data_IF_872178124971
#
_entry.id   IF_872178124971
#
_cell.length_a   1.000
_cell.length_b   1.000
_cell.length_c   1.000
_cell.angle_alpha   90.00
_cell.angle_beta   90.00
_cell.angle_gamma   90.00
#
_symmetry.space_group_name_H-M   'P 1'
#
loop_
_entity.id
_entity.type
_entity.pdbx_description
1 polymer ?
#
# COMPACT_ATOMS: atom_id res chain seq x y z
N UNK A 1 24.88 -0.35 7.69
CA UNK A 1 24.64 -1.75 8.33
C UNK A 1 23.32 -1.74 7.82
N UNK A 2 22.74 -2.93 7.10
CA UNK A 2 21.77 -2.78 5.97
C UNK A 2 20.82 -3.56 7.71
N UNK A 3 19.15 -2.65 7.31
CA UNK A 3 18.91 -2.50 8.80
C UNK A 3 17.47 -2.84 7.69
N UNK A 4 16.40 -3.50 8.58
CA UNK A 4 14.87 -3.54 8.37
C UNK A 4 13.62 -2.85 9.33
N UNK A 5 12.92 -2.12 8.88
CA UNK A 5 11.93 -1.78 9.69
C UNK A 5 10.64 -2.86 9.80
N UNK A 6 10.28 -3.43 10.59
CA UNK A 6 9.20 -4.44 10.50
C UNK A 6 8.46 -4.17 11.64
N UNK A 7 6.86 -4.31 11.05
CA UNK A 7 5.97 -3.95 12.56
C UNK A 7 6.19 -2.95 13.76
N UNK A 8 6.86 -2.10 13.14
CA UNK A 8 7.17 -0.73 13.89
C UNK A 8 8.67 -0.88 14.46
N UNK A 9 9.06 -2.08 14.21
CA UNK A 9 10.77 -2.25 15.41
C UNK A 9 11.77 -2.46 14.08
N UNK A 10 12.60 -1.87 14.38
CA UNK A 10 14.13 -2.20 13.57
C UNK A 10 14.74 -3.47 14.23
N UNK A 11 15.19 -4.04 12.83
CA UNK A 11 16.08 -4.99 12.66
C UNK A 11 17.14 -5.63 14.40
N UNK A 12 17.68 -3.98 14.36
CA UNK A 12 18.73 -4.10 15.21
C UNK A 12 18.10 -4.24 16.81
N UNK A 13 17.26 -3.71 17.10
CA UNK A 13 16.72 -4.13 18.63
C UNK A 13 16.50 -4.87 18.79
N UNK A 14 16.45 -6.48 18.07
CA UNK A 14 16.61 -7.25 18.40
C UNK A 14 18.04 -8.15 18.19
N UNK A 15 18.79 -7.25 17.89
CA UNK A 15 20.09 -7.83 17.86
C UNK A 15 20.38 -8.68 16.63
N UNK A 16 19.75 -8.37 15.27
CA UNK A 16 19.65 -9.36 14.09
C UNK A 16 20.58 -8.35 12.69
N UNK A 17 21.16 -9.15 12.75
CA UNK A 17 22.37 -8.18 10.93
C UNK A 17 22.03 -9.46 9.60
N UNK A 18 21.72 -8.52 8.80
CA UNK A 18 21.71 -8.63 7.81
C UNK A 18 22.77 -8.52 6.98
N UNK A 19 22.75 -10.07 6.16
CA UNK A 19 24.26 -9.80 5.85
C UNK A 19 24.47 -9.17 4.85
N UNK A 20 23.73 -9.94 3.26
CA UNK A 20 23.84 -9.14 2.22
C UNK A 20 22.63 -7.78 2.06
N UNK A 21 22.79 -6.79 0.80
CA UNK A 21 21.17 -6.19 0.46
C UNK A 21 20.50 -7.58 -0.09
N UNK A 22 19.17 -7.42 -0.03
CA UNK A 22 18.71 -8.47 -0.83
C UNK A 22 18.29 -8.66 -1.95
N UNK A 23 18.34 -9.68 -3.03
CA UNK A 23 17.84 -9.08 -4.08
C UNK A 23 16.05 -9.12 -4.41
N UNK A 24 16.39 -7.47 -4.72
CA UNK A 24 14.74 -7.03 -4.65
C UNK A 24 14.10 -7.90 -6.21
N UNK A 25 12.90 -8.50 -5.64
CA UNK A 25 12.16 -9.25 -7.33
C UNK A 25 11.70 -8.32 -7.63
N UNK A 26 11.49 -8.55 -9.59
CA UNK A 26 11.12 -7.48 -10.13
C UNK A 26 9.77 -7.68 -10.40
N UNK A 27 8.73 -7.27 -10.83
CA UNK A 27 7.32 -7.45 -11.31
C UNK A 27 6.85 -8.66 -12.27
N UNK A 28 6.47 -9.30 -12.18
CA UNK A 28 5.64 -10.49 -12.57
C UNK A 28 4.36 -10.49 -13.13
N UNK A 29 4.12 -10.36 -14.18
CA UNK A 29 2.80 -10.25 -14.96
C UNK A 29 1.89 -11.99 -14.92
N UNK A 30 0.88 -11.75 -14.64
CA UNK A 30 0.06 -13.40 -14.40
C UNK A 30 -0.59 -12.98 -15.93
N UNK A 31 -1.04 -14.12 -16.64
CA UNK A 31 -1.70 -14.30 -17.58
C UNK A 31 -3.08 -15.65 -17.69
N UNK A 32 -4.02 -15.51 -17.99
CA UNK A 32 -4.61 -16.53 -18.50
C UNK A 32 -4.41 -16.89 -19.58
N UNK A 33 -4.47 -18.26 -20.34
CA UNK A 33 -4.31 -18.55 -21.70
C UNK A 33 -5.56 -19.91 -21.66
N UNK A 34 -6.37 -19.38 -23.09
CA UNK A 34 -7.40 -20.26 -23.21
C UNK A 34 -7.47 -20.36 -24.82
N UNK A 35 -6.79 -21.41 -24.80
CA UNK A 35 -6.97 -22.68 -26.27
C UNK A 35 -8.29 -22.09 -26.83
N UNK A 36 -8.89 -22.14 -28.18
CA UNK A 36 -9.94 -22.14 -29.04
C UNK A 36 -9.71 -22.82 -30.12
N UNK A 37 -10.36 -23.81 -30.05
CA UNK A 37 -10.63 -25.08 -31.40
C UNK A 37 -10.40 -24.53 -32.28
N UNK A 38 -9.90 -24.86 -33.30
CA UNK A 38 -9.93 -24.08 -34.63
C UNK A 38 -8.78 -22.77 -34.94
N UNK A 39 -8.19 -22.29 -33.93
CA UNK A 39 -7.65 -21.47 -33.77
C UNK A 39 -6.03 -21.09 -33.66
N UNK A 40 -5.10 -20.93 -34.61
CA UNK A 40 -3.72 -21.09 -34.26
C UNK A 40 -3.27 -20.30 -32.76
N UNK A 41 -2.49 -20.49 -31.50
CA UNK A 41 -2.35 -20.10 -30.32
C UNK A 41 -3.43 -19.43 -29.76
N UNK A 42 -3.20 -19.32 -28.21
CA UNK A 42 -4.14 -19.15 -27.10
C UNK A 42 -4.36 -17.40 -27.14
N UNK A 43 -5.68 -17.33 -27.15
CA UNK A 43 -6.04 -15.67 -26.08
C UNK A 43 -5.61 -15.81 -24.84
N UNK A 44 -4.98 -14.79 -24.49
CA UNK A 44 -4.55 -14.45 -23.39
C UNK A 44 -4.73 -13.20 -22.88
N UNK A 45 -5.58 -13.46 -21.25
CA UNK A 45 -6.26 -12.79 -20.51
C UNK A 45 -5.08 -12.06 -19.48
N UNK A 46 -4.77 -10.78 -19.36
CA UNK A 46 -4.14 -10.81 -18.47
C UNK A 46 -4.69 -10.32 -16.29
N UNK A 47 -4.41 -11.04 -15.46
CA UNK A 47 -5.33 -11.43 -14.19
C UNK A 47 -4.53 -10.56 -13.49
N UNK A 48 -3.70 -10.32 -13.36
CA UNK A 48 -2.85 -9.35 -12.30
C UNK A 48 -1.38 -9.48 -12.16
N UNK A 49 -0.57 -9.29 -10.98
CA UNK A 49 0.68 -9.15 -10.53
C UNK A 49 0.33 -10.60 -9.91
N UNK A 50 1.85 -11.37 -9.93
CA UNK A 50 2.02 -12.33 -8.79
C UNK A 50 2.63 -11.40 -7.55
N UNK A 51 2.43 -11.98 -6.25
CA UNK A 51 3.08 -11.71 -5.49
C UNK A 51 4.90 -12.00 -5.62
N UNK A 52 5.65 -11.01 -4.42
CA UNK A 52 6.86 -11.25 -4.38
C UNK A 52 7.30 -11.67 -3.60
N UNK A 53 8.24 -12.58 -3.45
CA UNK A 53 9.25 -13.04 -2.92
C UNK A 53 10.43 -12.47 -2.17
N UNK A 54 10.91 -11.98 -1.10
CA UNK A 54 12.10 -11.05 -0.67
C UNK A 54 12.47 -12.07 0.40
N UNK A 55 14.10 -12.58 0.14
CA UNK A 55 14.74 -13.25 1.15
C UNK A 55 15.36 -12.68 1.71
N UNK A 56 16.07 -12.99 3.09
CA UNK A 56 16.77 -12.26 3.84
C UNK A 56 17.85 -13.06 4.70
N UNK A 57 19.14 -13.30 4.15
CA UNK A 57 20.23 -14.03 5.18
C UNK A 57 20.45 -13.08 6.24
N UNK A 58 19.99 -13.69 7.47
CA UNK A 58 20.73 -13.00 9.06
C UNK A 58 21.33 -14.15 9.77
N UNK A 59 21.69 -13.34 10.76
CA UNK A 59 22.35 -13.91 11.91
C UNK A 59 22.46 -12.97 12.92
N UNK A 60 22.29 -13.48 14.22
CA UNK A 60 22.53 -13.07 15.40
C UNK A 60 23.76 -13.49 15.99
N UNK A 61 24.18 -12.69 17.27
CA UNK A 61 24.94 -13.40 17.96
C UNK A 61 24.41 -13.94 19.78
N UNK A 62 24.94 -14.79 20.54
CA UNK A 62 24.52 -15.18 21.80
C UNK A 62 25.80 -16.45 22.18
N UNK A 63 26.01 -15.58 23.25
CA UNK A 63 26.97 -16.11 23.86
C UNK A 63 26.45 -17.72 24.64
N UNK A 64 25.04 -18.10 25.29
CA UNK A 64 24.86 -18.72 25.86
C UNK A 64 23.46 -19.84 25.16
N UNK A 65 22.87 -20.63 25.55
CA UNK A 65 21.98 -21.75 25.26
C UNK A 65 20.46 -20.99 25.46
N UNK A 66 20.30 -20.04 27.14
CA UNK A 66 19.42 -19.08 27.36
C UNK A 66 19.12 -18.37 27.07
N UNK A 67 20.11 -17.39 26.32
CA UNK A 67 20.22 -16.11 25.22
C UNK A 67 19.58 -16.83 24.08
N UNK A 68 20.14 -17.69 23.48
CA UNK A 68 19.81 -18.16 22.17
C UNK A 68 18.45 -18.37 21.97
N UNK A 69 17.34 -18.78 23.20
CA UNK A 69 16.17 -19.60 23.16
C UNK A 69 15.64 -18.11 23.56
N UNK A 70 15.78 -17.24 24.65
CA UNK A 70 15.24 -16.19 24.41
C UNK A 70 15.20 -14.95 23.07
N UNK A 71 16.22 -14.91 22.94
CA UNK A 71 16.23 -14.19 21.50
C UNK A 71 15.67 -14.75 20.64
N UNK A 72 15.38 -16.26 20.29
CA UNK A 72 14.72 -16.54 19.32
C UNK A 72 13.26 -16.67 19.41
N UNK A 73 12.29 -16.83 20.88
CA UNK A 73 11.80 -16.14 21.05
C UNK A 73 10.72 -14.69 20.77
N UNK A 74 11.95 -14.00 21.27
CA UNK A 74 11.41 -12.62 20.41
C UNK A 74 11.94 -12.30 19.17
N UNK A 75 12.87 -13.11 18.72
CA UNK A 75 12.43 -12.85 17.19
C UNK A 75 11.29 -13.49 16.26
N UNK A 76 10.83 -14.30 17.06
CA UNK A 76 9.26 -14.64 16.62
C UNK A 76 8.41 -14.07 17.16
N UNK A 77 8.17 -13.44 17.66
CA UNK A 77 7.09 -12.94 18.35
C UNK A 77 7.33 -11.91 17.99
N UNK A 78 8.56 -11.47 17.29
CA UNK A 78 8.34 -9.91 16.42
C UNK A 78 7.55 -10.30 14.80
N UNK A 79 8.05 -11.50 14.30
CA UNK A 79 7.72 -11.28 13.35
C UNK A 79 6.44 -11.97 12.83
N UNK A 80 5.92 -12.69 13.70
CA UNK A 80 4.44 -13.29 13.47
C UNK A 80 3.38 -12.75 14.05
N UNK A 81 3.63 -10.99 15.41
CA UNK A 81 2.50 -10.76 15.77
C UNK A 81 2.58 -9.09 15.26
N UNK A 82 2.28 -9.06 13.59
CA UNK A 82 2.59 -7.97 13.35
C UNK A 82 1.01 -7.08 12.94
N UNK A 83 -0.10 -8.05 13.14
CA UNK A 83 -1.46 -8.08 12.53
C UNK A 83 -1.56 -6.79 11.47
N UNK A 84 -1.84 -5.67 12.00
CA UNK A 84 -2.30 -4.30 11.30
C UNK A 84 -0.91 -3.36 11.15
N UNK A 85 0.62 -4.13 11.10
CA UNK A 85 1.61 -3.32 10.84
C UNK A 85 2.44 -4.17 9.97
N UNK A 86 2.00 -4.38 8.55
CA UNK A 86 2.79 -5.12 7.85
C UNK A 86 3.70 -4.67 7.15
N UNK A 87 3.77 -3.34 7.02
CA UNK A 87 4.94 -2.79 6.29
C UNK A 87 5.90 -3.19 6.27
N UNK A 88 6.99 -3.38 5.30
CA UNK A 88 8.23 -3.53 5.59
C UNK A 88 9.38 -2.56 4.36
N UNK A 89 9.79 -1.94 5.09
CA UNK A 89 11.13 -0.87 5.29
C UNK A 89 12.46 -1.65 4.89
N UNK A 90 13.10 -0.89 4.10
CA UNK A 90 14.64 -0.92 3.86
C UNK A 90 15.54 0.29 3.91
N UNK A 91 16.20 0.29 5.43
CA UNK A 91 17.46 1.27 5.92
C UNK A 91 17.91 2.04 4.11
N UNK A 92 18.52 0.86 3.04
CA UNK A 92 19.20 1.73 1.91
C UNK A 92 17.95 1.91 1.08
N UNK A 93 16.49 1.76 1.14
CA UNK A 93 15.32 2.29 0.27
C UNK A 93 14.38 2.11 1.28
N UNK A 94 14.55 3.82 2.17
CA UNK A 94 13.65 4.27 2.77
C UNK A 94 12.26 5.31 2.22
N UNK A 95 12.52 4.82 0.89
CA UNK A 95 11.14 5.75 0.13
C UNK A 95 9.80 5.33 0.05
N UNK A 96 10.20 4.09 0.43
CA UNK A 96 8.69 2.99 0.04
C UNK A 96 9.10 2.19 1.18
N UNK A 97 7.63 1.55 0.87
CA UNK A 97 7.01 0.07 1.74
C UNK A 97 6.69 -1.24 1.03
N UNK A 98 6.92 -2.28 0.88
CA UNK A 98 6.01 -3.25 0.65
C UNK A 98 5.21 -4.04 1.71
N UNK A 99 4.11 -3.70 1.47
CA UNK A 99 2.93 -4.92 2.05
C UNK A 99 3.14 -6.10 2.45
N UNK A 100 3.69 -7.01 3.57
CA UNK A 100 3.46 -8.04 4.33
C UNK A 100 2.30 -8.74 4.01
N UNK A 101 2.27 -9.88 3.44
CA UNK A 101 0.99 -10.95 3.17
C UNK A 101 1.50 -12.46 4.40
N UNK A 102 2.76 -12.47 4.40
CA UNK A 102 3.02 -13.68 4.95
C UNK A 102 4.65 -13.34 5.22
N UNK A 103 4.90 -14.18 6.30
CA UNK A 103 6.58 -14.33 6.93
C UNK A 103 6.61 -15.56 7.20
N UNK A 104 7.79 -16.14 6.63
CA UNK A 104 8.26 -17.16 6.71
C UNK A 104 10.10 -17.17 7.52
N UNK A 105 10.13 -18.22 8.45
CA UNK A 105 11.18 -17.98 9.24
C UNK A 105 11.87 -19.48 8.99
N UNK A 106 12.55 -19.47 8.73
CA UNK A 106 13.92 -20.78 8.36
C UNK A 106 14.24 -21.26 10.29
N UNK A 107 14.58 -22.54 10.25
CA UNK A 107 15.13 -22.96 11.47
C UNK A 107 17.07 -22.52 11.41
N UNK A 108 16.93 -22.18 12.86
CA UNK A 108 18.34 -21.56 13.27
C UNK A 108 19.18 -22.20 13.55
N UNK A 109 20.37 -22.06 12.66
CA UNK A 109 21.43 -22.88 11.87
C UNK A 109 22.62 -22.58 13.02
N UNK A 110 23.75 -23.17 13.50
CA UNK A 110 24.48 -22.86 14.14
C UNK A 110 25.65 -23.01 13.07
N UNK A 111 26.67 -21.60 13.03
CA UNK A 111 27.43 -21.30 12.06
C UNK A 111 29.24 -21.10 12.55
N UNK A 112 29.10 -20.41 14.09
CA UNK A 112 29.75 -20.86 15.18
C UNK A 112 29.40 -20.61 16.29
N UNK A 113 30.16 -21.19 17.31
CA UNK A 113 29.88 -21.31 18.65
C UNK A 113 28.64 -20.39 19.08
N UNK A 114 29.11 -18.92 18.68
CA UNK A 114 28.61 -17.70 18.76
C UNK A 114 27.73 -17.51 18.47
N UNK A 115 27.13 -17.79 17.15
CA UNK A 115 26.34 -17.22 15.82
C UNK A 115 25.24 -18.16 15.71
N UNK A 116 24.21 -17.41 15.45
CA UNK A 116 22.81 -18.05 15.04
C UNK A 116 22.65 -17.70 13.59
N UNK A 117 22.36 -18.56 12.56
CA UNK A 117 22.42 -17.80 11.26
C UNK A 117 20.94 -18.61 10.64
N UNK A 118 19.86 -17.96 10.08
CA UNK A 118 19.14 -18.05 9.86
C UNK A 118 17.96 -17.03 8.75
N UNK A 119 17.07 -17.45 7.67
CA UNK A 119 16.63 -16.28 7.04
C UNK A 119 15.44 -16.33 7.61
N UNK A 120 14.93 -14.77 6.55
CA UNK A 120 13.33 -14.68 6.60
C UNK A 120 13.04 -14.01 5.43
N UNK A 121 11.85 -14.99 5.03
CA UNK A 121 11.05 -14.68 4.01
C UNK A 121 9.98 -14.17 3.94
N UNK A 122 10.10 -12.63 3.32
CA UNK A 122 8.67 -12.48 3.33
C UNK A 122 7.91 -12.47 1.95
N UNK A 123 6.60 -12.75 1.97
CA UNK A 123 5.59 -13.33 0.76
C UNK A 123 4.99 -11.68 1.13
N UNK A 124 5.32 -10.37 -0.27
CA UNK A 124 4.73 -9.14 0.02
C UNK A 124 3.75 -9.21 -1.25
N UNK A 125 2.95 -7.96 -1.11
CA UNK A 125 2.39 -7.74 -2.27
C UNK A 125 2.97 -6.93 -3.37
N UNK A 126 2.49 -7.16 -4.63
CA UNK A 126 3.57 -6.88 -5.89
C UNK A 126 4.36 -5.44 -5.98
N UNK A 127 4.00 -4.27 -5.01
CA UNK A 127 3.87 -3.22 -5.24
C UNK A 127 4.97 -3.20 -4.37
N UNK A 128 6.08 -1.50 -4.00
CA UNK A 128 6.27 -0.94 -3.58
C UNK A 128 5.76 0.50 -3.51
N UNK A 129 5.22 0.79 -2.39
CA UNK A 129 3.95 1.87 -1.90
C UNK A 129 5.48 3.40 -1.65
N UNK A 130 5.11 4.19 -2.38
CA UNK A 130 5.82 5.49 -2.03
C UNK A 130 5.52 5.87 -0.64
N UNK A 131 6.34 6.32 0.48
CA UNK A 131 6.45 6.98 1.55
C UNK A 131 5.15 8.45 1.41
N UNK A 132 4.91 9.09 -0.24
CA UNK A 132 4.47 10.08 0.00
C UNK A 132 3.32 10.79 0.54
N UNK A 133 3.38 11.99 1.07
CA UNK A 133 2.48 12.48 2.10
C UNK A 133 1.06 12.76 1.11
N UNK A 134 -0.13 12.60 1.96
CA UNK A 134 -1.18 13.11 1.05
C UNK A 134 -0.73 14.72 0.36
N UNK A 135 -1.89 14.87 -0.75
CA UNK A 135 -1.34 16.32 -0.83
C UNK A 135 -2.71 17.33 -1.15
N UNK A 136 -2.77 17.74 -0.39
CA UNK A 136 -3.69 18.91 -0.13
C UNK A 136 -4.39 20.25 -1.36
N UNK A 137 -5.35 20.10 -1.97
CA UNK A 137 -5.64 20.53 -3.34
C UNK A 137 -6.94 21.94 -2.80
N UNK A 138 -6.62 23.06 -3.12
CA UNK A 138 -7.28 24.26 -2.96
C UNK A 138 -7.73 24.92 -4.06
N UNK A 139 -7.42 24.42 -5.09
CA UNK A 139 -7.53 24.96 -6.49
C UNK A 139 -7.27 23.77 -7.43
N UNK A 140 -7.56 23.77 -8.61
CA UNK A 140 -7.42 23.04 -9.73
C UNK A 140 -5.83 23.24 -9.85
N UNK A 141 -5.70 22.12 -10.26
CA UNK A 141 -3.54 21.48 -10.09
C UNK A 141 -3.36 20.06 -10.65
N UNK A 142 -2.17 20.08 -11.47
CA UNK A 142 -1.97 19.18 -11.92
C UNK A 142 -0.93 18.84 -10.94
N UNK A 143 -1.22 17.15 -10.23
CA UNK A 143 -0.25 15.96 -9.44
C UNK A 143 0.60 15.34 -10.40
N UNK A 144 1.74 14.72 -10.07
CA UNK A 144 2.41 13.86 -10.88
C UNK A 144 2.18 12.82 -9.81
N UNK A 145 1.54 11.19 -10.42
CA UNK A 145 2.18 10.25 -9.97
C UNK A 145 3.84 10.26 -10.13
N UNK A 146 4.24 9.68 -9.31
CA UNK A 146 5.66 8.99 -9.23
C UNK A 146 6.16 7.71 -9.50
N UNK A 147 5.19 7.16 -9.29
CA UNK A 147 5.47 5.51 -9.59
C UNK A 147 5.12 5.42 -11.05
N UNK A 148 5.60 3.68 -11.18
CA UNK A 148 5.46 3.45 -12.26
C UNK A 148 4.34 2.42 -12.96
N UNK A 149 3.09 2.68 -12.33
CA UNK A 149 1.78 1.96 -12.77
C UNK A 149 0.75 3.20 -12.63
N UNK A 150 -0.38 2.70 -13.05
CA UNK A 150 -1.78 3.44 -12.45
C UNK A 150 -1.97 2.95 -10.95
N UNK A 151 -2.59 4.28 -10.20
CA UNK A 151 -2.95 3.81 -9.08
C UNK A 151 -4.37 4.15 -8.66
N UNK A 152 -4.86 3.61 -7.83
CA UNK A 152 -6.48 3.86 -7.17
C UNK A 152 -6.20 4.87 -5.89
N UNK A 153 -6.73 6.11 -6.03
CA UNK A 153 -6.50 6.43 -4.90
C UNK A 153 -7.15 6.94 -4.13
N UNK A 154 -7.09 7.13 -2.75
CA UNK A 154 -8.12 7.64 -1.53
C UNK A 154 -8.12 8.99 -1.84
N UNK A 155 -9.20 10.12 -2.36
CA UNK A 155 -9.73 11.32 -2.45
C UNK A 155 -10.68 11.72 -1.57
N UNK A 156 -10.19 12.43 -0.38
CA UNK A 156 -11.41 13.26 0.60
C UNK A 156 -11.18 14.83 0.04
N UNK A 157 -12.77 14.41 -0.11
CA UNK A 157 -13.35 16.29 -0.21
C UNK A 157 -13.89 16.51 1.08
N UNK A 158 -13.10 17.79 1.02
CA UNK A 158 -14.21 18.99 2.36
C UNK A 158 -15.05 19.70 1.47
N UNK A 159 -16.01 19.45 2.07
CA UNK A 159 -17.03 20.36 1.62
C UNK A 159 -17.56 21.85 2.14
N UNK A 160 -18.25 22.54 1.67
CA UNK A 160 -18.50 23.96 2.21
C UNK A 160 -20.17 24.09 1.84
N UNK A 161 -20.63 22.93 1.96
CA UNK A 161 -22.27 23.23 1.61
C UNK A 161 -23.22 23.96 2.86
N UNK A 162 -24.12 24.75 2.14
CA UNK A 162 -24.77 25.90 2.70
C UNK A 162 -26.34 25.10 2.73
N UNK A 163 -26.83 24.35 1.80
CA UNK A 163 -27.66 23.55 1.82
C UNK A 163 -28.03 22.36 2.50
N UNK A 164 -27.87 22.06 3.55
CA UNK A 164 -27.80 20.84 4.10
C UNK A 164 -29.24 19.65 4.00
N UNK A 165 -30.31 20.50 3.34
CA UNK A 165 -31.46 20.26 3.68
C UNK A 165 -31.79 18.74 2.35
N UNK A 166 -31.76 19.99 1.39
CA UNK A 166 -31.46 19.22 -0.44
C UNK A 166 -30.41 18.61 -0.59
N UNK A 167 -28.95 18.97 0.13
CA UNK A 167 -28.17 18.50 -0.25
C UNK A 167 -27.33 19.10 -1.89
N UNK A 168 -26.24 19.42 -1.86
CA UNK A 168 -25.34 19.66 -2.94
C UNK A 168 -24.73 18.53 -3.99
N UNK A 169 -24.82 19.08 -5.65
CA UNK A 169 -23.96 18.26 -6.13
C UNK A 169 -22.39 18.67 -6.30
N UNK A 170 -21.21 17.43 -6.36
CA UNK A 170 -20.12 18.13 -6.40
C UNK A 170 -19.55 16.99 -7.91
N UNK A 171 -18.88 17.47 -8.82
CA UNK A 171 -18.59 17.07 -9.98
C UNK A 171 -16.81 17.03 -10.02
N UNK A 172 -16.36 16.11 -9.91
CA UNK A 172 -14.58 15.97 -9.82
C UNK A 172 -13.82 15.99 -10.90
N UNK A 173 -13.07 15.90 -11.58
CA UNK A 173 -12.54 16.06 -12.83
C UNK A 173 -10.64 15.40 -12.74
N UNK A 174 -10.54 14.22 -13.10
CA UNK A 174 -9.04 13.46 -12.91
C UNK A 174 -8.71 13.56 -14.18
N UNK A 175 -8.42 14.33 -15.11
CA UNK A 175 -8.08 14.30 -16.54
C UNK A 175 -9.39 13.53 -17.37
N UNK A 176 -9.30 12.99 -18.01
CA UNK A 176 -10.73 12.56 -19.36
C UNK A 176 -11.75 11.94 -18.03
N UNK A 177 -11.73 11.66 -16.83
CA UNK A 177 -12.48 11.15 -15.80
C UNK A 177 -13.35 11.49 -15.37
N UNK A 178 -14.46 12.07 -15.10
CA UNK A 178 -15.37 12.29 -13.99
C UNK A 178 -16.15 11.79 -13.03
N UNK A 179 -16.25 11.84 -12.40
CA UNK A 179 -16.83 11.97 -10.71
C UNK A 179 -17.76 12.39 -10.33
N UNK A 180 -18.92 12.35 -10.33
CA UNK A 180 -20.33 12.74 -10.56
C UNK A 180 -20.93 12.25 -8.77
N UNK A 181 -20.98 13.37 -7.55
CA UNK A 181 -21.39 13.13 -6.29
C UNK A 181 -22.96 13.61 -6.32
N UNK A 182 -23.79 13.68 -5.70
CA UNK A 182 -25.29 14.10 -5.57
C UNK A 182 -25.51 14.02 -4.37
N UNK A 183 -26.41 14.94 -3.62
CA UNK A 183 -26.99 15.46 -2.47
C UNK A 183 -26.13 14.55 -1.85
N UNK A 184 -25.14 15.30 -1.95
CA UNK A 184 -23.87 15.57 -0.60
C UNK A 184 -24.81 16.83 0.62
N UNK A 185 -24.76 16.22 1.77
CA UNK A 185 -25.19 16.85 3.14
C UNK A 185 -23.89 16.76 4.28
N UNK A 186 -22.72 16.10 3.92
CA UNK A 186 -22.17 15.96 4.78
C UNK A 186 -20.79 16.75 4.54
N UNK A 187 -19.81 17.10 5.60
CA UNK A 187 -18.74 18.35 5.34
C UNK A 187 -17.60 17.21 5.00
N UNK A 188 -17.53 15.74 4.93
CA UNK A 188 -16.66 15.44 4.23
C UNK A 188 -16.87 14.31 3.60
N UNK A 189 -16.46 13.95 2.11
CA UNK A 189 -16.52 12.71 1.47
C UNK A 189 -15.24 12.09 1.09
N UNK A 190 -15.40 10.88 1.11
CA UNK A 190 -14.01 9.95 0.62
C UNK A 190 -14.60 9.17 -0.68
N UNK A 191 -13.53 9.32 -1.28
CA UNK A 191 -13.73 8.42 -2.30
C UNK A 191 -12.27 7.59 -2.44
N UNK A 192 -12.78 6.04 -2.03
CA UNK A 192 -11.64 5.21 -1.94
C UNK A 192 -11.30 4.03 -3.13
N UNK A 193 -10.52 4.25 -3.96
CA UNK A 193 -11.08 4.08 -5.50
C UNK A 193 -10.23 2.04 -5.64
N UNK A 194 -9.19 1.87 -4.21
CA UNK A 194 -8.72 0.25 -4.00
C UNK A 194 -10.12 -0.52 -3.12
N UNK A 195 -10.86 0.76 -2.14
CA UNK A 195 -11.79 -0.68 -1.69
C UNK A 195 -13.36 -0.36 -2.81
N UNK A 196 -13.11 0.31 -3.50
CA UNK A 196 -14.48 0.51 -3.90
C UNK A 196 -15.69 0.99 -3.55
N UNK A 197 -15.45 1.94 -2.37
CA UNK A 197 -16.14 2.63 -1.04
C UNK A 197 -16.19 3.98 -0.98
N UNK A 198 -17.34 4.76 -1.50
CA UNK A 198 -17.28 5.89 -0.75
C UNK A 198 -18.27 6.25 -0.04
N UNK A 199 -17.76 6.97 1.31
CA UNK A 199 -17.72 6.64 2.61
C UNK A 199 -17.59 8.49 3.24
N UNK A 200 -18.31 8.99 4.31
CA UNK A 200 -18.24 10.00 4.88
C UNK A 200 -17.28 9.89 6.49
N UNK A 201 -16.73 10.73 7.16
CA UNK A 201 -16.62 10.30 8.25
C UNK A 201 -16.84 11.15 9.42
N UNK A 202 -17.52 10.38 10.73
CA UNK A 202 -17.63 11.58 12.01
C UNK A 202 -16.97 12.13 12.59
N UNK A 203 -17.14 12.73 13.36
CA UNK A 203 -16.50 13.33 14.58
C UNK A 203 -15.87 12.07 15.21
N UNK A 204 -16.70 11.04 15.18
CA UNK A 204 -16.19 9.81 16.34
C UNK A 204 -15.33 9.12 15.35
N UNK A 205 -14.81 9.72 14.12
CA UNK A 205 -13.76 8.82 13.58
C UNK A 205 -14.55 7.64 12.83
N UNK A 206 -15.66 7.06 13.00
CA UNK A 206 -16.98 6.49 12.39
C UNK A 206 -17.03 7.02 10.72
N UNK A 207 -16.40 5.19 10.11
CA UNK A 207 -17.33 5.47 8.48
C UNK A 207 -18.30 5.27 8.26
N UNK A 208 -19.40 5.70 7.59
CA UNK A 208 -20.74 6.17 7.08
C UNK A 208 -20.54 5.89 5.39
N UNK A 209 -21.15 4.56 5.24
CA UNK A 209 -20.92 4.66 3.60
C UNK A 209 -21.57 5.30 3.15
N UNK A 210 -21.81 5.76 1.50
CA UNK A 210 -22.42 6.46 1.10
C UNK A 210 -22.08 6.44 -0.31
N UNK A 211 -21.95 4.98 -0.98
CA UNK A 211 -21.83 5.01 -1.77
C UNK A 211 -23.06 5.11 -3.18
N UNK A 212 -24.48 5.34 -2.66
CA UNK A 212 -25.72 5.60 -3.49
C UNK A 212 -25.47 7.37 -3.53
N UNK A 213 -24.37 8.15 -2.98
CA UNK A 213 -24.47 9.36 -3.47
C UNK A 213 -23.34 9.27 -4.69
N UNK A 214 -22.82 8.20 -5.12
CA UNK A 214 -21.39 8.80 -6.18
C UNK A 214 -22.19 7.76 -7.54
N UNK A 215 -22.23 8.41 -8.91
CA UNK A 215 -23.14 7.96 -10.18
C UNK A 215 -22.15 7.61 -10.82
N UNK A 216 -21.18 7.48 -10.64
CA UNK A 216 -19.52 7.08 -11.50
C UNK A 216 -18.88 6.00 -11.16
N UNK A 217 -18.21 5.49 -11.90
CA UNK A 217 -16.75 4.71 -11.71
C UNK A 217 -15.64 5.70 -10.55
N UNK A 218 -15.20 4.68 -10.37
CA UNK A 218 -14.42 5.02 -9.00
C UNK A 218 -13.15 5.81 -9.67
N UNK A 219 -12.51 6.31 -9.42
CA UNK A 219 -10.94 7.18 -10.12
C UNK A 219 -10.21 6.76 -10.47
N UNK A 220 -8.99 6.90 -11.55
CA UNK A 220 -7.79 5.97 -11.39
C UNK A 220 -6.66 7.15 -11.79
N UNK A 221 -5.70 7.24 -11.25
CA UNK A 221 -4.42 8.17 -11.49
C UNK A 221 -3.40 7.80 -12.35
N UNK A 222 -3.46 8.03 -13.40
CA UNK A 222 -2.27 7.81 -14.21
C UNK A 222 -1.25 7.97 -14.16
N UNK A 223 0.21 7.24 -14.69
CA UNK A 223 1.55 7.52 -15.03
C UNK A 223 2.19 8.91 -14.98
N UNK A 224 2.78 9.58 -13.88
CA UNK A 224 2.82 11.34 -14.83
C UNK A 224 1.68 12.13 -14.18
N UNK A 225 1.58 13.03 -15.00
CA UNK A 225 0.88 14.00 -14.92
C UNK A 225 -1.27 13.62 -15.28
N UNK A 226 -1.67 14.32 -13.95
CA UNK A 226 -3.06 14.17 -13.56
C UNK A 226 -3.85 15.26 -13.46
N UNK A 227 -4.44 16.08 -13.83
CA UNK A 227 -5.27 17.43 -14.01
C UNK A 227 -6.52 16.99 -13.16
N UNK A 228 -6.19 17.50 -12.16
CA UNK A 228 -7.60 17.77 -11.24
C UNK A 228 -8.25 19.18 -11.07
N UNK A 229 -9.66 19.09 -11.15
CA UNK A 229 -10.30 20.17 -11.17
C UNK A 229 -11.90 19.67 -10.83
N UNK A 230 -12.99 20.43 -10.10
CA UNK A 230 -14.08 20.67 -9.49
C UNK A 230 -14.89 21.31 -9.64
N UNK A 231 -16.64 21.07 -9.51
CA UNK A 231 -17.12 21.72 -9.72
C UNK A 231 -18.52 21.41 -8.50
N UNK A 232 -18.97 22.81 -7.91
CA UNK A 232 -19.61 22.75 -6.33
C UNK A 232 -18.91 23.13 -5.59
N UNK A 233 -19.39 23.16 -4.38
CA UNK A 233 -18.52 23.88 -3.17
C UNK A 233 -17.60 22.76 -1.95
N UNK A 234 -16.64 23.10 -2.62
CA UNK A 234 -15.69 22.22 -2.27
C UNK A 234 -14.34 23.10 -1.52
N UNK A 235 -14.27 22.93 0.06
CA UNK A 235 -13.59 24.52 0.31
C UNK A 235 -11.39 23.60 -0.40
N UNK A 236 -11.39 22.46 0.09
CA UNK A 236 -10.52 21.35 -0.06
C UNK A 236 -10.53 20.01 -0.37
N UNK A 237 -9.27 19.75 -1.38
CA UNK A 237 -9.41 18.09 -1.48
C UNK A 237 -8.12 17.15 -1.17
N UNK A 238 -7.70 16.46 -0.35
CA UNK A 238 -6.97 15.81 0.13
C UNK A 238 -7.14 14.52 -0.33
N UNK A 239 -5.83 14.43 -1.24
CA UNK A 239 -5.48 12.93 -2.31
C UNK A 239 -4.32 11.97 -1.67
N UNK A 240 -4.80 11.11 -1.15
CA UNK A 240 -3.54 9.78 -1.00
C UNK A 240 -3.16 9.22 -2.38
N UNK A 241 -2.45 9.30 -3.26
CA UNK A 241 -2.40 9.23 -4.58
C UNK A 241 -2.10 7.21 -4.51
N UNK A 242 -1.05 6.74 -3.34
CA UNK A 242 -1.31 5.90 -3.45
C UNK A 242 -0.13 5.22 -4.54
N UNK A 243 1.16 6.06 -4.78
CA UNK A 243 2.49 5.99 -6.16
C UNK A 243 2.78 5.04 -5.66
N UNK A 244 3.30 3.88 -6.85
CA UNK A 244 3.69 2.67 -6.36
C UNK A 244 4.76 2.35 -7.52
N UNK A 245 5.62 1.51 -7.32
CA UNK A 245 6.76 0.74 -8.27
C UNK A 245 6.81 -0.48 -8.33
#
# INVERSE_FOLDING_TARGET
MNKIEFNKHMSDEFGIYIENIPSLPTLTKEYEATEIAGRNGSLTKFKGYKDLEIELSCHFRCDDNYEYIDKKKQITAWLYNYKNNNKLRFSFYDNCYWKVKQVELSNFTTKVKVMRCFTIKFIVEPFCYSNNKEITLTKATSIRNLGTIETRPKITIYTDIQDKTNGEAITLFINNQTVVLKKITEDNITIDSELMNCYTTNESGVMINTNQKMYTNFPIMNIGNNNISWVGNVSKIVIDGRWCN
#
